data_IF_190559766770
#
_entry.id   IF_190559766770
#
_cell.length_a   1.000
_cell.length_b   1.000
_cell.length_c   1.000
_cell.angle_alpha   90.00
_cell.angle_beta   90.00
_cell.angle_gamma   90.00
#
_symmetry.space_group_name_H-M   'P 1'
#
loop_
_entity.id
_entity.type
_entity.pdbx_description
1 polymer ?
#
# COMPACT_ATOMS: atom_id res chain seq x y z
N UNK A 1 -4.59 -3.68 6.09
CA UNK A 1 -3.48 -4.24 5.96
C UNK A 1 -3.79 -5.64 5.38
N UNK A 2 -4.00 -5.50 4.24
CA UNK A 2 -4.88 -6.70 3.48
C UNK A 2 -4.31 -6.70 2.17
N UNK A 3 -3.50 -5.90 1.89
CA UNK A 3 -3.54 -5.40 0.29
C UNK A 3 -2.12 -4.53 0.33
N UNK A 4 -1.44 -4.62 -0.84
CA UNK A 4 -0.54 -3.73 -1.40
C UNK A 4 -0.84 -3.66 -2.64
N UNK A 5 -0.40 -2.00 -2.86
CA UNK A 5 -0.33 -2.12 -4.31
C UNK A 5 1.06 -1.28 -4.97
N UNK A 6 0.81 -2.37 -6.17
CA UNK A 6 1.96 -2.01 -6.58
C UNK A 6 2.20 -1.14 -7.58
N UNK A 7 2.43 -0.37 -8.92
CA UNK A 7 3.31 0.44 -9.60
C UNK A 7 4.25 0.54 -10.40
N UNK A 8 3.27 0.28 -12.03
CA UNK A 8 4.75 0.15 -12.97
C UNK A 8 4.49 1.42 -13.58
N UNK A 9 5.07 2.25 -13.69
CA UNK A 9 5.25 3.97 -14.39
C UNK A 9 5.90 2.85 -15.88
N UNK A 10 4.62 3.55 -16.89
CA UNK A 10 5.62 3.23 -18.13
C UNK A 10 5.79 4.80 -18.96
N UNK A 11 7.22 5.28 -19.23
CA UNK A 11 8.01 6.33 -19.49
C UNK A 11 7.07 6.50 -21.03
N UNK A 12 7.12 7.11 -21.89
CA UNK A 12 6.69 7.30 -23.39
C UNK A 12 7.21 6.86 -24.61
N UNK A 13 8.38 6.66 -24.35
CA UNK A 13 9.35 5.40 -25.40
C UNK A 13 8.85 4.11 -24.74
N UNK A 14 8.47 3.04 -23.72
CA UNK A 14 7.77 2.09 -23.59
C UNK A 14 6.35 1.74 -24.08
N UNK A 15 6.15 1.06 -24.72
CA UNK A 15 4.63 0.63 -25.10
C UNK A 15 4.29 -0.31 -23.57
N UNK A 16 3.00 0.55 -23.38
CA UNK A 16 2.50 -0.52 -22.48
C UNK A 16 2.19 -1.45 -21.76
N UNK A 17 1.50 -2.20 -23.43
CA UNK A 17 1.79 -3.49 -23.56
C UNK A 17 3.05 -4.44 -22.88
N UNK A 18 4.05 -3.91 -22.89
CA UNK A 18 5.30 -4.40 -22.34
C UNK A 18 5.24 -4.25 -20.83
N UNK A 19 5.02 -3.23 -20.47
CA UNK A 19 4.89 -3.11 -19.14
C UNK A 19 3.30 -3.99 -18.40
N UNK A 20 3.00 -4.27 -19.16
CA UNK A 20 1.15 -4.86 -18.27
C UNK A 20 2.38 -6.25 -18.53
N UNK A 21 2.58 -7.05 -19.26
CA UNK A 21 3.60 -7.81 -19.52
C UNK A 21 4.18 -8.16 -18.64
N UNK A 22 5.54 -7.26 -17.81
CA UNK A 22 6.14 -7.70 -16.70
C UNK A 22 5.30 -7.43 -15.73
N UNK A 23 4.62 -7.17 -15.55
CA UNK A 23 3.42 -7.27 -14.28
C UNK A 23 2.77 -8.31 -14.54
N UNK A 24 2.20 -9.14 -15.39
CA UNK A 24 1.80 -10.13 -15.52
C UNK A 24 2.25 -11.70 -15.12
N UNK A 25 3.55 -11.52 -15.86
CA UNK A 25 4.95 -12.16 -15.35
C UNK A 25 4.94 -11.68 -13.89
N UNK A 26 5.22 -11.17 -13.60
CA UNK A 26 5.59 -10.86 -11.57
C UNK A 26 4.00 -11.53 -10.97
N UNK A 27 3.27 -11.07 -11.53
CA UNK A 27 2.06 -11.67 -11.21
C UNK A 27 1.82 -13.35 -10.66
N UNK A 28 1.71 -14.14 -11.60
CA UNK A 28 2.38 -15.53 -12.01
C UNK A 28 3.47 -15.80 -11.37
N UNK A 29 4.51 -15.03 -11.34
CA UNK A 29 5.68 -15.59 -10.74
C UNK A 29 5.14 -15.43 -9.10
N UNK A 30 4.61 -14.64 -8.57
CA UNK A 30 4.16 -14.58 -7.06
C UNK A 30 3.08 -15.97 -6.72
N UNK A 31 2.23 -15.99 -7.75
CA UNK A 31 1.59 -17.30 -7.79
C UNK A 31 2.09 -18.15 -7.16
N UNK A 32 2.99 -18.64 -8.56
CA UNK A 32 4.00 -19.33 -8.67
C UNK A 32 4.27 -19.98 -7.26
N UNK A 33 5.26 -18.84 -6.62
CA UNK A 33 6.16 -19.01 -5.41
C UNK A 33 5.21 -19.06 -3.98
N UNK A 34 4.07 -18.25 -4.26
CA UNK A 34 3.36 -18.31 -2.78
C UNK A 34 1.67 -18.56 -2.77
N UNK A 35 1.06 -19.59 -3.23
CA UNK A 35 -0.22 -19.38 -4.06
C UNK A 35 -0.45 -20.40 -2.82
N UNK A 36 0.74 -21.15 -1.96
CA UNK A 36 0.15 -22.03 -0.85
C UNK A 36 1.03 -21.87 0.06
N UNK A 37 0.84 -20.69 1.07
CA UNK A 37 1.59 -20.55 2.58
C UNK A 37 0.86 -21.32 3.75
N UNK A 38 1.39 -22.79 3.67
CA UNK A 38 0.68 -23.08 4.68
C UNK A 38 1.27 -22.59 6.41
N UNK A 39 0.32 -22.36 7.36
CA UNK A 39 0.86 -21.12 8.48
C UNK A 39 1.02 -22.28 9.42
N UNK A 40 1.66 -22.00 10.35
CA UNK A 40 1.76 -23.20 11.98
C UNK A 40 0.66 -22.99 12.03
N UNK A 41 -0.37 -22.82 12.40
CA UNK A 41 -2.11 -23.02 12.69
C UNK A 41 -2.81 -23.58 11.40
N UNK A 42 -1.93 -24.19 10.63
CA UNK A 42 -2.78 -24.77 9.50
C UNK A 42 -3.39 -24.06 8.39
N UNK A 43 -3.18 -22.62 8.66
CA UNK A 43 -4.38 -21.83 7.92
C UNK A 43 -3.97 -21.68 6.32
N UNK A 44 -4.27 -22.11 5.16
CA UNK A 44 -3.49 -22.01 4.04
C UNK A 44 -3.65 -20.71 3.52
N UNK A 45 -2.81 -19.91 3.02
CA UNK A 45 -2.81 -18.46 3.00
C UNK A 45 -2.75 -18.42 1.53
N UNK A 46 -3.50 -17.83 0.31
CA UNK A 46 -3.53 -17.60 -0.53
C UNK A 46 -3.64 -16.48 -1.22
N UNK A 47 -3.01 -15.66 -2.10
CA UNK A 47 -2.55 -14.14 -2.61
C UNK A 47 -3.84 -14.00 -3.63
N UNK A 48 -4.72 -13.10 -3.52
CA UNK A 48 -5.35 -13.04 -4.92
C UNK A 48 -5.16 -11.25 -5.85
N UNK A 49 -4.36 -11.55 -7.18
CA UNK A 49 -3.69 -10.41 -7.39
C UNK A 49 -4.57 -9.82 -8.80
N UNK A 50 -4.55 -8.62 -8.92
CA UNK A 50 -5.60 -7.78 -9.98
C UNK A 50 -4.54 -6.79 -10.64
N UNK A 51 -4.96 -6.44 -12.09
CA UNK A 51 -3.84 -5.90 -12.63
C UNK A 51 -4.66 -4.76 -13.32
N UNK A 52 -4.46 -3.60 -13.19
CA UNK A 52 -4.92 -2.62 -14.40
C UNK A 52 -4.00 -1.65 -14.82
N UNK A 53 -4.86 -1.17 -15.83
CA UNK A 53 -3.74 -0.15 -16.68
C UNK A 53 -4.31 0.85 -17.02
N UNK A 54 -3.77 2.49 -17.24
CA UNK A 54 -4.14 3.61 -17.50
C UNK A 54 -3.68 4.78 -16.71
N UNK A 55 -4.22 5.95 -16.94
CA UNK A 55 -3.61 7.04 -16.31
C UNK A 55 -4.19 7.18 -14.90
N UNK A 56 -3.36 7.80 -14.11
CA UNK A 56 -3.51 8.46 -12.69
C UNK A 56 -2.90 9.29 -12.63
N UNK A 57 -3.25 10.25 -11.13
CA UNK A 57 -2.58 11.36 -10.75
C UNK A 57 -2.14 10.99 -9.60
N UNK A 58 -0.89 10.92 -9.35
CA UNK A 58 -0.50 10.97 -8.09
C UNK A 58 -0.47 12.42 -7.51
N UNK A 59 -0.65 12.54 -6.02
CA UNK A 59 -0.27 14.07 -5.33
C UNK A 59 0.26 13.86 -3.65
N UNK A 60 1.00 14.58 -3.49
CA UNK A 60 1.29 15.00 -1.68
C UNK A 60 -0.66 15.67 -1.60
N UNK A 61 -0.76 15.25 -0.12
CA UNK A 61 -1.53 15.60 0.34
C UNK A 61 -0.91 16.18 1.82
N UNK A 62 -2.00 17.20 2.64
CA UNK A 62 -1.40 17.31 4.04
C UNK A 62 -0.39 18.66 3.96
N UNK A 63 0.00 19.33 5.64
CA UNK A 63 0.54 20.51 5.51
C UNK A 63 1.78 20.05 6.77
N UNK A 64 3.06 21.43 6.64
CA UNK A 64 4.03 21.14 7.42
C UNK A 64 4.82 19.73 7.57
N UNK A 65 4.60 18.91 8.52
CA UNK A 65 5.31 17.65 9.08
C UNK A 65 4.24 16.48 8.76
N UNK A 66 2.82 16.84 8.89
CA UNK A 66 2.51 15.68 8.47
C UNK A 66 1.57 15.50 7.05
N UNK A 67 2.64 14.85 5.99
CA UNK A 67 2.48 15.20 4.53
C UNK A 67 2.03 13.59 4.42
N UNK A 68 0.94 13.11 3.55
CA UNK A 68 0.71 11.85 3.13
C UNK A 68 0.47 12.22 1.37
N UNK A 69 0.19 10.64 1.09
CA UNK A 69 -0.29 10.85 -0.66
C UNK A 69 -1.25 10.30 -1.07
N UNK A 70 -1.96 10.74 -2.32
CA UNK A 70 -2.95 9.67 -2.69
C UNK A 70 -2.99 9.43 -3.96
N UNK A 71 -2.79 8.43 -4.36
CA UNK A 71 -3.13 7.85 -6.10
C UNK A 71 -4.73 7.94 -6.80
N UNK A 72 -5.34 8.86 -7.33
CA UNK A 72 -6.32 8.80 -8.08
C UNK A 72 -6.14 8.20 -9.28
N UNK A 73 -7.72 7.70 -10.16
CA UNK A 73 -8.08 7.42 -11.79
C UNK A 73 -8.54 6.02 -11.45
N UNK A 74 -8.79 5.92 -12.81
CA UNK A 74 -9.53 4.96 -13.50
C UNK A 74 -8.87 3.58 -12.78
N UNK A 75 -7.38 3.35 -13.11
CA UNK A 75 -6.86 2.21 -13.10
C UNK A 75 -6.92 1.77 -11.07
N UNK A 76 -7.15 2.90 -10.66
CA UNK A 76 -7.01 2.77 -9.04
C UNK A 76 -8.46 1.89 -8.75
N UNK A 77 -9.28 2.49 -9.38
CA UNK A 77 -11.20 2.08 -9.30
C UNK A 77 -11.10 0.40 -9.70
N UNK A 78 -10.73 0.17 -10.67
CA UNK A 78 -11.10 -0.97 -11.69
C UNK A 78 -10.10 -1.71 -11.09
N UNK A 79 -8.37 -1.93 -10.72
CA UNK A 79 -7.61 -2.54 -9.68
C UNK A 79 -8.89 -3.28 -8.68
N UNK A 80 -9.48 -2.27 -7.77
CA UNK A 80 -10.43 -2.69 -6.52
C UNK A 80 -11.82 -3.54 -6.60
N UNK A 81 -12.53 -3.06 -8.36
CA UNK A 81 -13.77 -4.09 -8.25
C UNK A 81 -12.84 -5.40 -8.94
N UNK A 82 -11.85 -5.20 -9.80
CA UNK A 82 -11.00 -6.67 -10.12
C UNK A 82 -10.76 -8.01 -9.25
N UNK A 83 -10.01 -6.76 -7.76
CA UNK A 83 -9.96 -7.48 -6.89
C UNK A 83 -10.92 -8.44 -6.06
N UNK A 84 -11.93 -7.67 -5.91
CA UNK A 84 -13.58 -8.24 -5.27
C UNK A 84 -13.84 -9.44 -5.82
N UNK A 85 -13.90 -9.50 -7.79
CA UNK A 85 -14.18 -10.42 -8.10
C UNK A 85 -13.20 -11.65 -8.26
N UNK A 86 -11.89 -11.50 -7.62
CA UNK A 86 -10.70 -12.30 -8.03
C UNK A 86 -10.99 -13.66 -6.68
N UNK A 87 -10.70 -14.75 -7.67
CA UNK A 87 -10.88 -15.69 -6.43
C UNK A 87 -9.36 -16.21 -6.25
N UNK A 88 -8.95 -16.41 -4.87
CA UNK A 88 -7.62 -17.14 -4.38
C UNK A 88 -6.93 -17.79 -5.11
N UNK A 89 -5.61 -17.08 -5.57
CA UNK A 89 -4.85 -17.74 -6.32
C UNK A 89 -5.08 -17.35 -7.73
N UNK A 90 -5.90 -16.53 -8.29
CA UNK A 90 -5.95 -16.08 -9.39
C UNK A 90 -5.39 -14.79 -9.66
N UNK A 91 -4.76 -14.59 -11.30
CA UNK A 91 -4.34 -13.37 -11.99
C UNK A 91 -5.41 -12.49 -12.95
N UNK A 92 -6.09 -11.62 -12.09
CA UNK A 92 -7.35 -10.88 -12.99
C UNK A 92 -6.72 -9.94 -13.48
N UNK A 93 -7.32 -9.61 -14.91
CA UNK A 93 -6.96 -8.26 -15.77
C UNK A 93 -8.18 -7.58 -15.70
N UNK A 94 -8.11 -5.95 -15.97
CA UNK A 94 -9.35 -5.77 -16.36
C UNK A 94 -9.28 -5.82 -17.69
N UNK A 95 -10.67 -4.91 -18.29
CA UNK A 95 -10.87 -4.81 -19.50
C UNK A 95 -10.02 -3.62 -20.02
N UNK A 96 -9.71 -2.23 -19.27
CA UNK A 96 -8.78 -1.39 -20.09
C UNK A 96 -6.90 -1.81 -20.25
N UNK A 97 -6.95 -2.82 -18.90
CA UNK A 97 -5.39 -3.73 -19.14
C UNK A 97 -5.29 -4.55 -19.92
N UNK A 98 -6.22 -5.68 -20.23
CA UNK A 98 -6.85 -6.57 -21.18
C UNK A 98 -6.47 -5.80 -22.66
N UNK A 99 -7.29 -4.72 -23.33
CA UNK A 99 -7.13 -4.02 -24.30
C UNK A 99 -6.06 -4.02 -24.77
N UNK A 100 -5.24 -3.80 -24.16
CA UNK A 100 -3.36 -3.30 -24.70
C UNK A 100 -2.50 -4.70 -24.71
N UNK A 101 -3.03 -6.08 -24.42
CA UNK A 101 -2.49 -7.34 -24.45
C UNK A 101 -3.03 -8.06 -25.88
N UNK A 102 -2.01 -8.77 -26.56
CA UNK A 102 -1.75 -9.98 -27.38
C UNK A 102 -2.34 -11.16 -27.15
N UNK A 103 -3.75 -11.45 -27.45
CA UNK A 103 -4.77 -12.71 -26.71
C UNK A 103 -3.68 -13.83 -26.94
N UNK A 104 -2.97 -13.89 -28.19
CA UNK A 104 -1.89 -14.93 -28.70
C UNK A 104 -1.07 -15.24 -27.06
N UNK A 105 -0.85 -14.52 -26.64
CA UNK A 105 0.74 -14.93 -25.81
C UNK A 105 -0.01 -15.36 -24.45
N UNK A 106 -0.96 -15.06 -23.91
CA UNK A 106 -1.59 -16.15 -22.69
C UNK A 106 -2.50 -17.14 -23.34
N UNK A 107 -2.49 -17.97 -22.13
CA UNK A 107 -3.72 -18.74 -21.88
C UNK A 107 -4.30 -18.09 -20.41
N UNK A 108 -5.52 -17.50 -21.00
CA UNK A 108 -6.58 -17.19 -20.65
C UNK A 108 -8.20 -17.43 -20.57
N UNK A 109 -9.06 -16.79 -19.92
CA UNK A 109 -10.47 -16.70 -19.97
C UNK A 109 -11.58 -15.83 -19.82
N UNK A 110 -12.01 -15.55 -20.88
CA UNK A 110 -12.93 -14.45 -20.59
C UNK A 110 -14.41 -14.83 -19.36
N UNK A 111 -14.04 -13.72 -18.61
CA UNK A 111 -15.43 -14.02 -17.85
C UNK A 111 -16.38 -13.17 -18.42
N UNK A 112 -17.94 -13.29 -17.93
CA UNK A 112 -19.13 -12.84 -18.04
C UNK A 112 -19.00 -11.12 -18.03
N UNK A 113 -18.15 -10.59 -16.60
CA UNK A 113 -18.21 -9.53 -16.82
C UNK A 113 -17.02 -8.51 -17.22
N UNK A 114 -16.54 -9.42 -18.38
CA UNK A 114 -15.56 -8.63 -19.42
C UNK A 114 -14.27 -8.50 -18.63
N UNK A 115 -14.12 -9.01 -17.57
CA UNK A 115 -12.67 -9.31 -16.94
C UNK A 115 -12.08 -10.88 -17.17
N UNK A 116 -10.70 -10.75 -17.46
CA UNK A 116 -10.08 -11.54 -17.73
C UNK A 116 -9.11 -12.21 -17.15
N UNK A 117 -8.76 -13.71 -16.73
CA UNK A 117 -8.15 -14.47 -15.84
C UNK A 117 -6.53 -14.82 -16.53
N UNK A 118 -6.05 -14.85 -16.50
CA UNK A 118 -4.69 -15.13 -16.88
C UNK A 118 -3.90 -16.36 -16.02
N UNK A 119 -4.13 -17.80 -16.60
CA UNK A 119 -3.40 -18.62 -16.03
C UNK A 119 -2.00 -19.10 -16.34
N UNK A 120 -1.53 -18.45 -17.46
CA UNK A 120 -0.09 -18.57 -17.78
C UNK A 120 0.68 -17.46 -19.56
N UNK A 121 1.42 -17.80 -19.10
CA UNK A 121 2.28 -17.19 -20.34
C UNK A 121 2.80 -18.11 -21.67
N UNK A 122 2.07 -18.12 -22.81
CA UNK A 122 2.42 -18.59 -23.85
C UNK A 122 3.63 -18.26 -25.01
N UNK A 123 3.58 -16.67 -24.93
CA UNK A 123 4.94 -16.54 -25.35
C UNK A 123 5.28 -14.70 -24.82
N UNK A 124 6.73 -14.70 -25.11
CA UNK A 124 7.38 -12.89 -24.38
C UNK A 124 7.11 -11.92 -25.19
N UNK A 125 6.39 -10.89 -25.07
CA UNK A 125 6.20 -9.96 -26.47
C UNK A 125 7.70 -9.05 -26.70
N UNK A 126 8.45 -9.32 -26.00
CA UNK A 126 10.03 -9.06 -25.76
C UNK A 126 11.18 -9.85 -26.68
N UNK A 127 10.36 -10.62 -26.93
CA UNK A 127 11.04 -11.77 -27.61
C UNK A 127 10.94 -11.22 -29.08
N UNK A 128 12.45 -11.37 -30.01
CA UNK A 128 12.09 -11.32 -31.84
C UNK A 128 11.88 -12.68 -32.19
N UNK A 129 11.85 -13.68 -31.33
CA UNK A 129 11.36 -14.93 -32.68
C UNK A 129 9.99 -15.14 -31.37
N UNK A 130 8.64 -14.98 -32.18
CA UNK A 130 7.41 -14.64 -31.70
C UNK A 130 6.90 -16.86 -31.73
N UNK A 131 7.90 -17.30 -32.30
CA UNK A 131 7.65 -18.91 -32.51
C UNK A 131 7.94 -19.55 -31.05
N UNK A 132 8.94 -19.12 -30.16
CA UNK A 132 9.77 -19.86 -29.13
C UNK A 132 8.38 -19.97 -27.84
N UNK A 133 8.19 -21.01 -27.28
CA UNK A 133 7.27 -20.95 -25.83
C UNK A 133 8.16 -20.33 -24.99
N UNK A 134 7.47 -19.79 -23.98
CA UNK A 134 7.88 -19.08 -22.88
C UNK A 134 8.43 -20.26 -21.41
N UNK A 135 10.05 -19.78 -21.60
CA UNK A 135 10.83 -20.93 -21.07
C UNK A 135 10.55 -20.58 -19.44
N UNK A 136 9.48 -20.17 -18.95
CA UNK A 136 8.83 -20.38 -17.29
C UNK A 136 9.92 -19.55 -16.57
N UNK A 137 9.59 -19.46 -15.25
CA UNK A 137 10.43 -18.30 -14.40
C UNK A 137 11.62 -18.90 -13.89
N UNK A 138 12.04 -19.83 -14.21
CA UNK A 138 13.21 -20.79 -13.77
C UNK A 138 14.42 -20.25 -13.08
N UNK A 139 14.94 -19.04 -14.17
CA UNK A 139 16.18 -18.08 -13.85
C UNK A 139 15.80 -17.39 -13.23
N UNK A 140 14.65 -16.30 -12.94
CA UNK A 140 13.90 -15.19 -12.32
C UNK A 140 13.84 -15.67 -11.07
N UNK A 141 13.45 -16.70 -10.91
CA UNK A 141 13.04 -17.30 -9.35
C UNK A 141 14.43 -17.86 -8.54
N UNK A 142 15.46 -18.66 -9.28
CA UNK A 142 16.65 -18.78 -8.68
C UNK A 142 17.07 -17.09 -8.40
N UNK A 143 17.36 -16.81 -8.73
CA UNK A 143 17.81 -15.07 -8.23
C UNK A 143 16.94 -14.32 -7.00
N UNK A 144 16.16 -14.73 -7.08
CA UNK A 144 15.14 -14.20 -5.99
C UNK A 144 15.46 -15.04 -4.80
N UNK A 145 15.93 -16.59 -4.78
CA UNK A 145 15.91 -17.18 -3.72
C UNK A 145 17.42 -17.32 -3.03
N UNK A 146 17.70 -15.84 -3.15
CA UNK A 146 19.46 -15.63 -3.07
C UNK A 146 18.97 -15.31 -1.25
N UNK A 147 19.16 -15.94 -0.21
CA UNK A 147 18.92 -15.32 0.88
C UNK A 147 19.44 -14.13 1.42
N UNK A 148 18.74 -13.62 2.09
CA UNK A 148 18.77 -12.03 2.38
C UNK A 148 19.27 -11.97 4.02
N UNK A 149 20.64 -12.31 3.86
CA UNK A 149 21.27 -12.73 4.85
C UNK A 149 22.16 -11.14 5.94
N UNK A 150 22.20 -10.46 4.49
CA UNK A 150 22.90 -9.24 5.33
C UNK A 150 22.13 -8.11 5.29
N UNK A 151 20.91 -7.93 5.04
CA UNK A 151 20.24 -6.52 4.88
C UNK A 151 19.92 -5.86 6.62
N UNK A 152 19.90 -6.49 7.14
CA UNK A 152 19.09 -6.16 8.90
C UNK A 152 20.66 -5.63 9.40
N UNK A 153 21.28 -5.95 8.91
CA UNK A 153 22.63 -4.90 9.31
C UNK A 153 23.58 -3.77 8.65
N UNK A 154 22.28 -3.51 8.00
CA UNK A 154 22.70 -2.04 6.93
C UNK A 154 23.16 -0.98 8.42
N UNK A 155 22.41 -0.92 9.62
CA UNK A 155 22.66 0.14 10.29
C UNK A 155 24.00 0.44 11.04
N UNK A 156 24.95 -1.00 10.78
CA UNK A 156 26.27 -1.18 11.52
C UNK A 156 27.01 -0.88 9.90
N UNK A 157 26.83 -0.66 8.95
CA UNK A 157 28.04 0.09 7.72
C UNK A 157 28.36 1.70 8.50
N UNK A 158 28.65 1.69 9.13
CA UNK A 158 29.66 3.20 9.78
C UNK A 158 31.37 2.85 9.44
N UNK A 159 31.58 1.89 9.15
CA UNK A 159 32.90 1.07 8.57
C UNK A 159 33.34 1.62 7.42
N UNK A 160 34.36 2.26 7.37
CA UNK A 160 34.84 2.79 6.35
C UNK A 160 35.66 1.99 4.83
N UNK A 161 34.90 0.53 5.15
CA UNK A 161 35.71 -0.48 3.90
C UNK A 161 35.30 -0.22 2.91
N UNK A 162 35.76 0.02 1.96
CA UNK A 162 35.91 -0.25 0.49
C UNK A 162 34.82 -1.80 -0.31
N UNK A 163 35.25 -2.75 0.99
CA UNK A 163 34.69 -4.25 0.38
C UNK A 163 33.30 -4.42 1.01
N UNK A 164 32.58 -3.09 2.36
CA UNK A 164 31.73 -3.06 2.84
C UNK A 164 30.76 -2.07 1.77
N UNK A 165 31.16 -0.97 1.35
CA UNK A 165 30.23 -0.41 0.15
C UNK A 165 30.05 -1.02 -1.04
N UNK A 166 31.16 -1.59 -1.46
CA UNK A 166 30.26 -2.75 -2.63
C UNK A 166 29.13 -3.61 -2.00
N UNK A 167 29.09 -3.92 -1.19
CA UNK A 167 28.04 -4.92 -0.85
C UNK A 167 26.84 -3.56 0.07
N UNK A 168 27.21 -2.85 0.24
CA UNK A 168 26.01 -1.92 0.17
C UNK A 168 25.17 -1.51 -0.50
N UNK A 169 26.12 -1.18 -1.61
CA UNK A 169 25.65 -0.95 -3.24
C UNK A 169 25.28 -2.26 -4.03
N UNK A 170 25.65 -3.29 -3.84
CA UNK A 170 25.09 -4.47 -4.21
C UNK A 170 23.74 -5.05 -3.76
N UNK A 171 23.29 -4.68 -2.69
CA UNK A 171 22.27 -4.92 -1.59
C UNK A 171 21.32 -3.70 -1.89
N UNK A 172 21.72 -2.87 -2.11
CA UNK A 172 20.87 -1.56 -2.77
C UNK A 172 20.08 -1.27 -4.33
N UNK A 173 20.69 -1.96 -4.94
CA UNK A 173 20.71 -2.17 -6.09
C UNK A 173 19.20 -2.99 -6.56
N UNK A 174 18.34 -3.58 -5.62
CA UNK A 174 17.17 -3.81 -5.75
C UNK A 174 16.44 -2.46 -5.93
N UNK A 175 16.85 -1.25 -4.82
CA UNK A 175 15.94 -0.26 -5.12
C UNK A 175 17.24 0.59 -5.73
N UNK A 176 17.27 0.95 -6.26
CA UNK A 176 17.98 1.77 -7.26
C UNK A 176 17.55 3.71 -6.89
N UNK A 177 16.24 3.41 -6.80
CA UNK A 177 15.86 5.03 -6.47
C UNK A 177 16.50 5.46 -4.67
N UNK A 178 16.79 4.25 -3.87
CA UNK A 178 17.45 4.68 -2.37
C UNK A 178 18.88 6.00 -2.79
N UNK A 179 20.03 5.24 -3.59
CA UNK A 179 20.87 5.61 -4.31
C UNK A 179 21.20 7.25 -4.68
N UNK A 180 19.89 7.60 -5.62
CA UNK A 180 19.48 8.89 -6.06
C UNK A 180 18.97 9.54 -5.47
N UNK A 181 18.21 9.29 -4.46
CA UNK A 181 17.66 10.04 -3.09
C UNK A 181 19.22 10.96 -2.46
N UNK A 182 19.88 9.35 -1.98
CA UNK A 182 21.06 10.34 -1.16
C UNK A 182 21.98 11.08 -1.34
N UNK A 183 22.04 10.79 -2.89
CA UNK A 183 22.90 11.77 -4.06
C UNK A 183 22.36 13.11 -3.73
N UNK A 184 20.92 13.27 -3.88
CA UNK A 184 20.12 14.51 -4.05
C UNK A 184 19.78 15.08 -2.31
N UNK A 185 20.28 14.75 -1.83
CA UNK A 185 19.99 15.09 -0.36
C UNK A 185 18.90 15.21 0.04
N UNK A 186 17.60 14.65 -0.41
CA UNK A 186 16.00 14.71 0.12
C UNK A 186 15.51 14.10 1.31
N UNK A 187 16.37 13.69 2.25
CA UNK A 187 15.96 12.60 3.43
C UNK A 187 15.03 13.66 4.44
N UNK A 188 15.68 14.81 4.07
CA UNK A 188 14.92 15.81 5.74
C UNK A 188 13.42 15.57 5.05
N UNK A 189 13.21 15.78 3.38
CA UNK A 189 11.34 16.30 3.14
C UNK A 189 10.99 15.26 3.23
N UNK A 190 11.02 14.11 2.85
CA UNK A 190 10.38 12.51 2.93
C UNK A 190 10.33 12.60 4.42
N UNK A 191 10.70 12.67 5.39
CA UNK A 191 10.52 12.32 6.72
C UNK A 191 9.18 13.09 7.06
N UNK A 192 8.65 14.11 5.89
CA UNK A 192 6.82 14.50 6.52
C UNK A 192 6.45 13.27 6.47
N UNK A 193 6.49 12.36 5.23
CA UNK A 193 5.46 11.15 5.22
C UNK A 193 5.63 10.30 6.08
N UNK A 194 6.27 10.24 6.63
CA UNK A 194 6.55 8.63 8.12
C UNK A 194 5.49 9.42 9.03
N UNK A 195 5.09 8.45 10.12
CA UNK A 195 4.17 8.35 10.92
C UNK A 195 5.37 8.76 12.24
N UNK A 196 4.65 9.31 13.63
CA UNK A 196 5.77 10.35 14.24
C UNK A 196 6.35 8.99 14.94
N UNK A 197 5.48 7.34 15.55
CA UNK A 197 6.30 6.58 16.43
C UNK A 197 7.92 6.47 15.04
N UNK A 198 7.23 6.13 14.07
CA UNK A 198 8.80 5.94 13.34
C UNK A 198 9.55 7.41 13.64
N UNK A 199 9.25 7.94 13.19
CA UNK A 199 9.92 9.16 13.30
C UNK A 199 10.80 9.00 14.61
N UNK A 200 10.02 9.40 15.66
CA UNK A 200 10.93 8.91 17.45
C UNK A 200 11.78 8.14 17.43
N UNK A 201 11.30 6.55 16.54
CA UNK A 201 12.63 5.50 16.83
C UNK A 201 13.83 6.04 15.82
N UNK A 202 13.93 6.23 14.92
CA UNK A 202 14.67 6.76 13.77
C UNK A 202 15.56 7.79 14.51
N UNK A 203 14.88 8.72 15.20
CA UNK A 203 15.49 9.62 15.69
C UNK A 203 16.34 9.50 17.17
N UNK A 204 15.61 8.99 18.04
CA UNK A 204 16.34 7.83 18.82
C UNK A 204 17.49 7.13 18.56
N UNK A 205 17.88 6.52 17.82
CA UNK A 205 18.56 5.28 16.98
C UNK A 205 18.30 4.42 17.24
N UNK A 206 17.24 4.01 17.44
CA UNK A 206 16.83 2.98 17.93
C UNK A 206 16.02 1.93 16.84
N UNK A 207 16.04 0.28 16.82
CA UNK A 207 15.94 -0.91 16.28
C UNK A 207 14.22 -0.25 15.61
N UNK A 208 13.97 -0.69 14.40
CA UNK A 208 12.55 -0.43 14.10
C UNK A 208 11.22 -1.87 14.56
N UNK A 209 12.07 -2.83 14.92
CA UNK A 209 11.72 -3.79 15.50
C UNK A 209 11.19 -3.77 16.85
N UNK A 210 11.57 -2.54 17.69
CA UNK A 210 11.20 -2.24 19.00
C UNK A 210 9.94 -1.70 18.87
N UNK A 211 8.80 -1.09 17.74
CA UNK A 211 7.90 -1.23 17.40
C UNK A 211 7.09 -2.32 16.98
N UNK A 212 7.66 -3.28 16.93
CA UNK A 212 6.60 -4.44 17.04
C UNK A 212 6.41 -5.05 18.16
N UNK A 213 5.01 -5.22 18.46
CA UNK A 213 4.30 -5.22 19.87
C UNK A 213 2.70 -5.85 19.13
N UNK A 214 2.35 -6.25 20.64
CA UNK A 214 0.79 -7.13 20.67
C UNK A 214 -0.01 -5.72 21.93
N UNK A 215 -0.80 -5.15 21.06
CA UNK A 215 -1.38 -3.93 22.25
C UNK A 215 -2.63 -3.68 22.40
N UNK A 216 -3.29 -3.16 23.41
CA UNK A 216 -4.62 -2.37 22.98
C UNK A 216 -4.65 -1.07 22.32
N UNK A 217 -5.55 -0.85 21.41
CA UNK A 217 -5.41 0.50 20.92
C UNK A 217 -6.76 0.40 20.61
N UNK A 218 -7.09 2.03 20.29
CA UNK A 218 -8.67 2.47 19.97
C UNK A 218 -8.38 2.60 18.33
N UNK A 219 -9.11 2.08 17.58
CA UNK A 219 -9.22 2.41 15.86
C UNK A 219 -10.23 3.08 15.63
N UNK A 220 -9.99 4.04 14.65
CA UNK A 220 -11.07 4.97 13.78
C UNK A 220 -11.03 4.74 12.73
N UNK A 221 -11.61 4.05 12.36
CA UNK A 221 -11.84 4.48 10.56
C UNK A 221 -13.17 5.45 10.27
N UNK A 222 -11.96 6.29 9.55
CA UNK A 222 -13.42 7.74 9.00
C UNK A 222 -13.72 7.44 7.58
N UNK A 223 -14.60 7.77 7.42
CA UNK A 223 -15.12 7.32 5.53
C UNK A 223 -15.78 8.31 5.20
N UNK A 224 -15.63 9.33 4.16
CA UNK A 224 -16.24 10.18 3.59
C UNK A 224 -16.36 10.16 2.12
N UNK A 225 -17.62 10.92 2.11
CA UNK A 225 -18.27 10.61 0.49
C UNK A 225 -18.51 11.96 -0.11
N UNK A 226 -17.58 12.30 -0.97
CA UNK A 226 -17.18 13.41 -1.74
C UNK A 226 -19.23 13.46 -2.62
N UNK A 227 -19.13 14.78 -2.72
CA UNK A 227 -20.05 14.85 -3.95
C UNK A 227 -19.46 14.54 -5.37
N UNK A 228 -19.80 14.37 -6.74
CA UNK A 228 -19.47 14.26 -8.06
C UNK A 228 -19.00 15.68 -8.25
N UNK A 229 -17.72 15.18 -8.64
CA UNK A 229 -16.57 16.71 -8.86
C UNK A 229 -15.48 16.23 -9.54
N UNK A 230 -14.68 17.24 -10.49
CA UNK A 230 -13.64 16.69 -11.32
C UNK A 230 -12.66 16.49 -10.04
N UNK A 231 -11.41 16.22 -10.26
CA UNK A 231 -10.12 15.64 -9.91
C UNK A 231 -9.80 16.64 -9.11
N UNK A 232 -9.35 18.03 -9.49
CA UNK A 232 -8.79 18.64 -8.69
C UNK A 232 -9.03 19.06 -7.29
N UNK A 233 -11.04 19.49 -7.43
CA UNK A 233 -12.10 19.83 -6.42
C UNK A 233 -11.89 17.98 -5.69
N UNK A 234 -11.96 17.04 -6.09
CA UNK A 234 -11.79 15.77 -5.81
C UNK A 234 -10.57 16.08 -4.57
N UNK A 235 -9.40 16.53 -4.88
CA UNK A 235 -8.02 16.60 -4.07
C UNK A 235 -8.18 17.33 -3.56
N UNK A 236 -8.65 18.81 -3.76
CA UNK A 236 -9.17 19.51 -2.41
C UNK A 236 -10.11 19.08 -1.49
N UNK A 237 -11.28 18.63 -1.22
CA UNK A 237 -11.72 18.13 -0.57
C UNK A 237 -11.05 17.20 0.21
N UNK A 238 -10.34 16.09 -0.31
CA UNK A 238 -9.24 15.24 0.42
C UNK A 238 -7.89 15.63 1.63
N UNK A 239 -7.82 16.83 0.67
CA UNK A 239 -6.18 17.26 1.71
C UNK A 239 -7.00 18.40 2.53
N UNK A 240 -8.51 19.27 2.33
CA UNK A 240 -8.86 19.39 3.97
C UNK A 240 -9.49 18.88 4.70
N UNK A 241 -9.96 17.44 4.54
CA UNK A 241 -10.54 16.28 5.20
C UNK A 241 -9.40 15.92 5.68
N UNK A 242 -8.51 15.44 5.48
CA UNK A 242 -7.36 14.92 5.79
C UNK A 242 -6.52 15.79 7.09
N UNK A 243 -6.33 17.70 6.78
CA UNK A 243 -5.86 18.25 7.26
C UNK A 243 -6.18 18.29 8.58
N UNK A 244 -8.00 18.62 8.97
CA UNK A 244 -8.83 18.83 10.09
C UNK A 244 -8.38 17.43 10.43
N UNK A 245 -8.68 16.34 9.97
CA UNK A 245 -8.40 15.46 10.82
C UNK A 245 -7.18 14.72 11.59
N UNK A 246 -5.90 15.33 10.44
CA UNK A 246 -4.91 15.07 11.35
C UNK A 246 -4.83 16.63 12.78
N UNK A 247 -5.26 17.38 12.55
CA UNK A 247 -5.33 18.61 13.31
C UNK A 247 -5.82 18.00 14.83
N UNK A 248 -7.35 17.54 14.58
CA UNK A 248 -8.08 16.98 15.35
C UNK A 248 -7.25 16.12 16.33
N UNK A 249 -6.66 14.71 15.55
CA UNK A 249 -6.47 13.83 15.99
C UNK A 249 -4.96 13.80 16.88
N UNK A 250 -3.82 14.97 16.64
CA UNK A 250 -2.73 15.11 17.04
C UNK A 250 -3.07 15.85 18.42
N UNK A 251 -3.99 16.68 18.31
CA UNK A 251 -4.57 17.16 20.07
C UNK A 251 -4.51 16.11 21.07
N UNK A 252 -5.56 15.27 20.46
CA UNK A 252 -5.94 14.13 21.11
C UNK A 252 -4.63 13.29 21.70
N UNK A 253 -3.81 13.16 21.07
CA UNK A 253 -2.26 12.07 21.16
C UNK A 253 -2.71 10.66 20.21
N UNK A 254 -3.62 10.98 19.49
CA UNK A 254 -3.68 10.07 18.07
C UNK A 254 -2.59 10.15 17.25
N UNK A 255 -2.50 9.19 16.19
CA UNK A 255 -1.32 9.21 14.92
C UNK A 255 -2.74 9.18 13.65
N UNK A 256 -2.41 9.39 12.60
CA UNK A 256 -2.69 9.16 11.36
C UNK A 256 -2.13 8.37 10.45
N UNK A 257 -2.75 7.57 10.69
CA UNK A 257 -1.68 5.98 9.88
C UNK A 257 -1.96 5.87 8.56
N UNK A 258 -2.84 6.04 8.22
CA UNK A 258 -3.17 5.84 6.60
C UNK A 258 -4.11 6.52 5.82
N UNK A 259 -4.06 7.03 4.98
CA UNK A 259 -5.18 7.42 3.90
C UNK A 259 -5.51 6.90 2.95
N UNK A 260 -6.31 6.40 2.50
CA UNK A 260 -6.51 5.83 0.88
C UNK A 260 -7.82 6.38 0.01
N UNK A 261 -7.28 6.56 -1.07
CA UNK A 261 -9.14 7.19 -1.91
C UNK A 261 -9.13 5.85 -2.90
N UNK A 262 -10.64 5.52 -2.73
CA UNK A 262 -11.08 4.63 -3.79
C UNK A 262 -12.39 5.05 -4.44
N UNK A 263 -12.51 5.19 -5.50
CA UNK A 263 -13.42 5.81 -6.47
C UNK A 263 -13.77 7.39 -5.90
N UNK A 264 -14.75 7.33 -4.75
CA UNK A 264 -14.88 8.28 -4.34
C UNK A 264 -15.01 8.51 -2.66
N UNK A 265 -14.59 7.44 -2.44
CA UNK A 265 -14.58 7.04 -0.96
C UNK A 265 -13.38 7.02 -0.34
N UNK A 266 -13.16 8.38 0.26
CA UNK A 266 -12.02 8.32 1.04
C UNK A 266 -12.00 7.64 2.43
N UNK A 267 -10.78 6.64 2.83
CA UNK A 267 -10.81 6.38 3.70
C UNK A 267 -9.57 6.66 4.94
N UNK A 268 -9.77 7.38 6.19
CA UNK A 268 -8.44 7.51 7.14
C UNK A 268 -8.78 6.82 8.12
N UNK A 269 -7.38 5.64 8.35
CA UNK A 269 -7.52 5.18 9.47
C UNK A 269 -6.54 5.69 10.52
N UNK A 270 -6.96 6.21 11.66
CA UNK A 270 -6.71 6.65 12.74
C UNK A 270 -6.37 5.45 13.77
N UNK A 271 -4.97 5.89 14.74
CA UNK A 271 -4.68 5.08 16.10
C UNK A 271 -4.78 5.69 17.23
N UNK A 272 -5.32 5.19 18.34
CA UNK A 272 -4.58 5.71 19.80
C UNK A 272 -4.38 4.52 20.43
N UNK A 273 -3.63 5.22 21.52
CA UNK A 273 -2.63 3.74 21.99
C UNK A 273 -1.94 3.33 21.69
N UNK A 274 -0.79 4.37 20.53
CA UNK A 274 0.26 3.88 20.43
C UNK A 274 1.61 3.66 21.16
N UNK A 275 2.75 3.22 20.87
CA UNK A 275 3.82 3.92 21.73
C UNK A 275 4.24 5.10 21.20
N UNK A 276 4.58 5.51 22.79
CA UNK A 276 4.49 7.05 22.78
C UNK A 276 3.28 8.14 23.32
N UNK A 277 2.02 7.45 22.47
CA UNK A 277 1.16 7.69 22.72
C UNK A 277 0.23 7.36 23.55
N UNK A 278 0.51 6.44 24.44
CA UNK A 278 -0.42 5.66 25.70
C UNK A 278 -1.07 6.80 26.92
N UNK A 279 -2.33 6.66 26.82
CA UNK A 279 -2.92 7.50 28.08
C UNK A 279 -4.38 6.73 28.55
N UNK A 280 -4.70 7.38 29.48
CA UNK A 280 -5.45 6.03 30.40
C UNK A 280 -7.34 6.45 29.97
N UNK A 281 -7.34 7.18 29.09
CA UNK A 281 -8.91 7.38 28.86
C UNK A 281 -8.90 7.57 26.81
N UNK A 282 -7.75 6.87 26.51
CA UNK A 282 -8.07 6.34 24.80
C UNK A 282 -9.16 6.17 24.22
N UNK A 283 -10.16 5.36 25.00
CA UNK A 283 -11.53 5.23 24.44
C UNK A 283 -12.49 6.08 24.37
N UNK A 284 -12.00 7.07 25.33
CA UNK A 284 -13.18 8.31 25.62
C UNK A 284 -12.62 9.53 24.63
N UNK A 285 -10.76 9.94 24.40
CA UNK A 285 -10.50 10.42 23.82
C UNK A 285 -10.53 10.01 21.74
N UNK A 286 -10.74 8.42 21.28
CA UNK A 286 -10.90 8.31 20.39
C UNK A 286 -12.63 9.08 20.07
N UNK A 287 -13.58 8.57 21.10
CA UNK A 287 -15.08 8.41 20.51
C UNK A 287 -15.23 10.30 20.27
N UNK A 288 -14.27 11.33 21.24
CA UNK A 288 -14.25 12.33 21.19
C UNK A 288 -14.07 13.19 19.99
N UNK A 289 -12.66 12.70 19.29
CA UNK A 289 -11.78 13.08 17.93
C UNK A 289 -12.90 12.25 17.32
N UNK A 290 -13.77 11.22 17.06
CA UNK A 290 -15.06 10.98 16.26
C UNK A 290 -16.01 11.65 16.02
N UNK A 291 -16.62 12.26 17.09
CA UNK A 291 -17.57 13.01 16.96
C UNK A 291 -16.93 14.54 16.85
N UNK A 292 -15.68 15.21 17.00
CA UNK A 292 -15.02 16.18 16.50
C UNK A 292 -14.72 16.25 14.54
N UNK A 293 -14.37 14.88 14.33
CA UNK A 293 -13.83 15.30 13.28
C UNK A 293 -15.31 14.74 12.43
N UNK A 294 -16.07 13.91 12.20
CA UNK A 294 -17.77 13.96 11.73
C UNK A 294 -18.17 15.46 11.66
N UNK A 295 -18.20 16.31 12.63
CA UNK A 295 -18.67 17.64 12.72
C UNK A 295 -17.80 18.37 11.91
N UNK A 296 -16.89 18.53 11.74
CA UNK A 296 -15.70 19.59 10.85
C UNK A 296 -15.82 18.71 10.10
N UNK A 297 -15.57 17.80 9.20
CA UNK A 297 -15.47 17.58 8.03
C UNK A 297 -17.05 17.29 7.11
N UNK A 298 -18.27 16.77 7.85
CA UNK A 298 -19.37 16.98 7.67
C UNK A 298 -20.03 18.65 6.66
N UNK A 299 -18.97 19.23 7.58
CA UNK A 299 -19.20 20.77 7.26
C UNK A 299 -18.32 21.77 6.33
N UNK A 300 -17.24 20.85 5.68
CA UNK A 300 -16.75 20.72 4.41
C UNK A 300 -17.80 21.01 3.23
N UNK A 301 -17.65 21.96 2.07
CA UNK A 301 -18.19 22.16 0.72
C UNK A 301 -17.99 20.62 -0.28
N UNK A 302 -18.99 20.09 -0.24
CA UNK A 302 -18.72 18.89 -0.93
C UNK A 302 -18.82 17.84 -0.99
N UNK A 303 -18.96 17.78 0.46
CA UNK A 303 -18.71 16.39 1.66
C UNK A 303 -20.54 16.22 1.98
N UNK A 304 -20.93 14.76 1.27
CA UNK A 304 -22.06 14.42 1.47
C UNK A 304 -22.41 13.62 2.29
N UNK A 305 -21.31 12.97 3.21
CA UNK A 305 -21.53 12.23 4.32
C UNK A 305 -20.46 11.69 4.54
N UNK A 306 -20.39 11.23 6.21
CA UNK A 306 -19.07 10.92 7.24
C UNK A 306 -19.63 9.93 8.17
N UNK A 307 -18.98 8.41 8.08
CA UNK A 307 -19.72 7.78 8.60
C UNK A 307 -18.21 7.40 9.37
N UNK A 308 -18.27 6.87 10.54
CA UNK A 308 -16.85 6.58 11.61
C UNK A 308 -17.09 5.17 12.66
N UNK A 309 -16.33 4.43 12.08
CA UNK A 309 -16.27 3.25 13.00
C UNK A 309 -15.18 3.47 14.13
N UNK A 310 -15.75 3.12 15.53
CA UNK A 310 -14.69 2.62 16.63
C UNK A 310 -14.77 1.79 16.71
N UNK A 311 -13.19 0.70 17.15
CA UNK A 311 -13.37 -0.28 18.37
C UNK A 311 -12.19 0.21 19.19
N UNK A 312 -11.86 -1.01 20.23
CA UNK A 312 -11.10 -1.23 20.71
C UNK A 312 -10.69 -2.45 21.57
N UNK A 313 -9.39 -3.10 20.95
CA UNK A 313 -9.31 -4.31 21.76
C UNK A 313 -7.53 -4.46 20.98
N UNK A 314 -7.09 -5.60 21.12
CA UNK A 314 -5.58 -5.93 21.04
C UNK A 314 -5.54 -6.00 19.44
N UNK A 315 -4.38 -5.52 19.02
CA UNK A 315 -4.10 -5.47 17.85
C UNK A 315 -2.28 -5.86 17.63
N UNK A 316 -1.70 -5.99 16.43
CA UNK A 316 -0.34 -6.19 16.73
C UNK A 316 -0.09 -4.93 15.60
N UNK A 317 0.92 -4.25 16.42
CA UNK A 317 1.40 -3.31 15.88
C UNK A 317 3.07 -3.18 15.23
N UNK A 318 3.69 -2.89 14.04
CA UNK A 318 4.82 -3.48 13.55
C UNK A 318 5.06 -2.65 12.26
N UNK A 319 6.37 -2.52 12.13
CA UNK A 319 6.76 -2.58 10.55
C UNK A 319 6.97 -3.88 9.77
N UNK A 320 6.21 -3.32 8.88
CA UNK A 320 5.94 -4.86 8.10
C UNK A 320 6.62 -4.41 6.54
N UNK A 321 7.35 -5.50 6.36
CA UNK A 321 7.75 -5.54 4.36
C UNK A 321 9.31 -5.83 4.48
N UNK A 322 9.50 -5.74 3.11
CA UNK A 322 11.23 -5.96 3.16
C UNK A 322 12.09 -4.91 3.81
N UNK A 323 13.11 -4.88 4.37
CA UNK A 323 13.57 -4.15 4.68
C UNK A 323 14.28 -3.00 3.95
N UNK A 324 14.15 -3.24 2.33
CA UNK A 324 14.44 -1.73 1.94
C UNK A 324 12.89 -1.10 1.19
N UNK A 325 11.60 -1.66 1.76
CA UNK A 325 10.19 -1.75 1.68
C UNK A 325 9.30 -2.09 2.49
N UNK A 326 9.24 -1.24 3.43
CA UNK A 326 8.64 -1.46 4.74
C UNK A 326 7.83 -0.59 5.11
N UNK A 327 6.46 -1.09 5.86
CA UNK A 327 5.46 0.01 6.35
C UNK A 327 5.36 -0.30 7.57
N UNK A 328 4.54 0.77 8.10
CA UNK A 328 4.03 0.44 10.00
C UNK A 328 2.61 0.11 10.16
N UNK A 329 2.16 -1.00 10.73
CA UNK A 329 1.16 -1.62 10.13
C UNK A 329 0.35 -1.97 11.45
N UNK A 330 -1.01 -1.95 11.46
CA UNK A 330 -1.61 -2.38 12.77
C UNK A 330 -2.54 -3.70 12.01
N UNK A 331 -2.72 -4.28 12.84
CA UNK A 331 -3.29 -5.94 11.95
C UNK A 331 -4.01 -6.42 13.25
N UNK A 332 -5.48 -6.52 13.18
CA UNK A 332 -6.02 -7.04 13.92
C UNK A 332 -7.47 -7.86 13.45
N UNK A 333 -8.77 -8.22 14.26
CA UNK A 333 -9.68 -8.76 14.02
C UNK A 333 -10.52 -7.07 14.69
N UNK A 334 -10.01 -6.03 15.36
CA UNK A 334 -11.12 -5.08 15.92
C UNK A 334 -10.62 -3.76 14.66
N UNK A 335 -9.23 -4.13 13.78
CA UNK A 335 -8.99 -2.87 12.96
C UNK A 335 -10.52 -3.25 12.15
N UNK A 336 -10.10 -4.21 11.26
CA UNK A 336 -10.95 -5.00 10.65
C UNK A 336 -13.04 -4.66 10.68
N UNK A 337 -13.10 -5.22 11.75
CA UNK A 337 -14.42 -4.69 12.50
C UNK A 337 -14.92 -3.47 12.36
N UNK A 338 -13.65 -1.99 12.77
CA UNK A 338 -13.84 -0.40 12.98
C UNK A 338 -14.20 -0.67 11.02
N UNK A 339 -13.62 -1.32 10.13
CA UNK A 339 -13.57 -0.99 8.88
C UNK A 339 -14.66 -1.56 8.21
N UNK A 340 -15.79 -2.77 8.81
CA UNK A 340 -16.97 -2.90 8.57
C UNK A 340 -18.17 -1.99 9.02
N UNK A 341 -17.84 -1.25 10.35
CA UNK A 341 -18.76 -0.44 10.85
C UNK A 341 -18.69 0.74 10.51
N UNK A 342 -17.96 1.52 9.87
CA UNK A 342 -18.07 2.58 9.06
C UNK A 342 -18.82 2.53 7.61
N UNK A 343 -18.76 0.98 7.23
CA UNK A 343 -19.47 0.68 5.52
C UNK A 343 -21.00 0.57 6.12
N UNK A 344 -20.91 -0.19 7.20
CA UNK A 344 -22.96 -0.30 7.50
C UNK A 344 -23.50 0.90 7.87
N UNK A 345 -22.71 1.95 8.82
CA UNK A 345 -23.29 3.01 9.29
C UNK A 345 -23.38 3.92 8.65
N UNK A 346 -23.71 4.18 7.08
CA UNK A 346 -23.61 5.55 6.72
C UNK A 346 -24.56 6.01 6.43
#
# INVERSE_FOLDING_TARGET
GDAFLALWKTDKRTFLCHTIHTAIACALIIQHSYASYETDVKVNLKVKLAISAGNLIFTPIGTGINMNYIIVGLPVLEAKIAESQCMSGEVKLTPTAWGHCYSRNYDHVINGDGHVTIKAILYDPHEQDVSKPFLGFGAKIRQMNKPFIDLENLTNFYSDDTSALSRKNECLSLRKTILKIEEKNIGSEIRKFMIRPVLTQIDAHQPLEYLTEMRQVSVLFVTLKPRECPFPQLITIVNNSYQITCEIVYKSMGCVNKIILFDKDIMILVIFGLRGFKHESEAQAALKCAYSIKKSVSALDGVLEVSIGVTTGQVYCGVVGHPLRREFTVIGAIVNKAARFMCEFR
#
